data_IF_630630902040
#
_entry.id   IF_630630902040
#
_cell.length_a   1.000
_cell.length_b   1.000
_cell.length_c   1.000
_cell.angle_alpha   90.00
_cell.angle_beta   90.00
_cell.angle_gamma   90.00
#
_symmetry.space_group_name_H-M   'P 1'
#
loop_
_entity.id
_entity.type
_entity.pdbx_description
1 polymer ?
#
# COMPACT_ATOMS: atom_id res chain seq x y z
N UNK A 1 -4.52 -12.31 30.28
CA UNK A 1 -4.59 -11.57 31.63
C UNK A 1 -5.45 -11.84 32.07
N UNK A 2 -5.48 -12.36 32.93
CA UNK A 2 -6.62 -12.56 34.14
C UNK A 2 -7.41 -11.65 34.94
N UNK A 3 -8.63 -11.57 34.75
CA UNK A 3 -8.86 -10.47 35.68
C UNK A 3 -10.08 -10.50 36.64
N UNK A 4 -9.60 -11.12 37.88
CA UNK A 4 -10.66 -11.22 38.99
C UNK A 4 -12.13 -10.49 39.02
N UNK A 5 -12.94 -10.96 39.19
CA UNK A 5 -13.94 -9.97 39.24
C UNK A 5 -14.74 -10.11 41.13
N UNK A 6 -14.40 -9.02 41.83
CA UNK A 6 -14.61 -9.15 43.31
C UNK A 6 -16.10 -9.37 42.98
N UNK A 7 -17.11 -9.68 43.77
CA UNK A 7 -18.67 -10.43 43.77
C UNK A 7 -18.86 -9.13 45.05
N UNK A 8 -19.69 -7.97 44.30
CA UNK A 8 -19.94 -6.93 45.38
C UNK A 8 -21.65 -7.61 45.21
N UNK A 9 -21.89 -8.90 45.67
CA UNK A 9 -23.50 -9.19 45.85
C UNK A 9 -23.67 -8.50 47.53
N UNK A 10 -24.51 -7.74 48.25
CA UNK A 10 -25.15 -7.36 49.34
C UNK A 10 -25.58 -6.21 49.12
N UNK A 11 -27.12 -6.96 49.80
CA UNK A 11 -28.15 -5.85 49.98
C UNK A 11 -28.96 -5.09 49.11
N UNK A 12 -30.03 -6.08 48.81
CA UNK A 12 -31.20 -5.59 48.05
C UNK A 12 -32.58 -6.15 48.66
N UNK A 13 -33.23 -6.26 49.39
CA UNK A 13 -34.04 -6.75 50.51
C UNK A 13 -35.29 -6.48 49.55
N UNK A 14 -35.60 -7.61 48.86
CA UNK A 14 -36.92 -7.37 47.69
C UNK A 14 -37.97 -8.46 48.64
N UNK A 15 -38.56 -7.24 49.21
CA UNK A 15 -40.11 -7.52 49.89
C UNK A 15 -41.07 -7.58 49.02
N UNK A 16 -41.95 -9.09 49.45
CA UNK A 16 -43.42 -9.51 48.80
C UNK A 16 -43.97 -9.20 47.23
N UNK A 17 -42.96 -10.48 46.19
CA UNK A 17 -44.02 -10.41 45.12
C UNK A 17 -45.42 -10.99 45.72
N UNK A 18 -46.17 -10.09 45.88
CA UNK A 18 -47.73 -11.22 46.24
C UNK A 18 -48.75 -11.10 45.55
N UNK A 19 -48.92 -11.60 44.15
CA UNK A 19 -50.25 -12.17 43.80
C UNK A 19 -50.57 -11.20 42.23
N UNK A 20 -50.07 -12.00 41.51
CA UNK A 20 -49.99 -11.80 39.84
C UNK A 20 -51.10 -13.53 39.37
N UNK A 21 -52.15 -13.37 40.26
CA UNK A 21 -53.63 -14.04 40.15
C UNK A 21 -54.35 -13.50 38.80
N UNK A 22 -53.91 -14.27 37.72
CA UNK A 22 -55.15 -13.99 36.38
C UNK A 22 -54.57 -13.15 35.51
N UNK A 23 -53.78 -13.64 34.22
CA UNK A 23 -53.55 -12.52 33.12
C UNK A 23 -54.83 -11.89 32.55
N UNK A 24 -55.84 -12.56 32.97
CA UNK A 24 -57.22 -11.91 32.33
C UNK A 24 -57.39 -10.66 33.33
N UNK A 25 -56.69 -10.15 34.30
CA UNK A 25 -56.66 -8.90 34.89
C UNK A 25 -55.91 -7.59 34.05
N UNK A 26 -54.95 -8.44 33.43
CA UNK A 26 -53.87 -7.13 32.96
C UNK A 26 -54.73 -6.71 31.85
N UNK A 27 -55.32 -7.38 30.70
CA UNK A 27 -55.91 -7.33 29.27
C UNK A 27 -57.15 -6.20 29.89
N UNK A 28 -57.95 -6.55 30.94
CA UNK A 28 -59.06 -5.60 31.74
C UNK A 28 -58.11 -4.25 32.27
N UNK A 29 -56.76 -4.35 32.97
CA UNK A 29 -56.46 -3.06 33.32
C UNK A 29 -55.91 -2.23 32.04
N UNK A 30 -55.71 -3.14 30.95
CA UNK A 30 -54.83 -2.13 29.79
C UNK A 30 -56.06 -1.73 29.29
N UNK A 31 -56.89 -2.17 29.01
CA UNK A 31 -58.32 -1.43 28.78
C UNK A 31 -58.91 -0.06 29.18
N UNK A 32 -58.64 -0.41 30.67
CA UNK A 32 -59.24 0.63 31.21
C UNK A 32 -58.47 1.61 32.14
N UNK A 33 -57.05 1.66 31.19
CA UNK A 33 -56.07 2.44 31.62
C UNK A 33 -56.47 3.32 31.16
N UNK A 34 -56.34 5.09 31.60
CA UNK A 34 -56.99 6.25 31.21
C UNK A 34 -55.94 6.38 29.85
N UNK A 35 -55.83 6.94 28.53
CA UNK A 35 -55.49 7.23 27.16
C UNK A 35 -54.17 8.67 27.91
N UNK A 36 -54.61 9.06 28.20
CA UNK A 36 -53.46 10.06 29.32
C UNK A 36 -51.82 8.96 29.79
N UNK A 37 -52.45 8.11 30.34
CA UNK A 37 -51.23 7.38 31.32
C UNK A 37 -50.54 6.81 30.03
N UNK A 38 -51.20 6.29 29.10
CA UNK A 38 -50.80 5.71 28.01
C UNK A 38 -50.00 6.27 27.06
N UNK A 39 -50.30 7.85 26.87
CA UNK A 39 -49.50 8.99 26.20
C UNK A 39 -48.30 9.07 27.33
N UNK A 40 -48.73 9.51 28.03
CA UNK A 40 -47.27 9.81 29.12
C UNK A 40 -46.39 8.53 29.17
N UNK A 41 -46.40 7.37 29.01
CA UNK A 41 -45.67 6.21 29.01
C UNK A 41 -44.80 6.30 27.55
N UNK A 42 -45.17 6.77 26.16
CA UNK A 42 -44.67 6.75 24.98
C UNK A 42 -43.99 7.88 25.17
N UNK A 43 -44.61 9.23 25.55
CA UNK A 43 -43.20 10.46 25.84
C UNK A 43 -42.35 10.33 26.96
N UNK A 44 -42.47 9.65 27.93
CA UNK A 44 -40.98 9.57 28.69
C UNK A 44 -39.86 9.09 28.05
N UNK A 45 -40.07 8.08 26.75
CA UNK A 45 -39.05 7.30 26.77
C UNK A 45 -38.36 8.66 25.41
N UNK A 46 -39.23 9.89 25.01
CA UNK A 46 -37.86 10.06 23.66
C UNK A 46 -37.58 11.37 23.84
N UNK A 47 -37.70 12.01 25.05
CA UNK A 47 -37.26 13.34 25.21
C UNK A 47 -35.85 14.04 25.46
N UNK A 48 -34.62 13.40 25.94
CA UNK A 48 -33.33 13.47 26.62
C UNK A 48 -32.37 13.03 25.49
N UNK A 49 -32.18 12.60 24.86
CA UNK A 49 -30.65 12.72 23.82
C UNK A 49 -30.62 13.60 23.05
N UNK A 50 -30.47 14.71 22.82
CA UNK A 50 -29.84 15.36 21.65
C UNK A 50 -28.39 15.25 20.96
N UNK A 51 -28.22 14.62 21.71
CA UNK A 51 -26.53 13.93 21.01
C UNK A 51 -26.53 12.24 21.31
N UNK A 52 -26.64 11.47 20.15
CA UNK A 52 -26.43 10.21 19.98
C UNK A 52 -24.28 10.41 20.07
N UNK A 53 -24.47 11.46 19.93
CA UNK A 53 -22.73 11.07 19.69
C UNK A 53 -21.76 10.90 21.45
N UNK A 54 -20.81 9.90 20.69
CA UNK A 54 -20.25 9.61 22.41
C UNK A 54 -18.87 10.60 22.74
N UNK A 55 -18.70 10.94 23.73
CA UNK A 55 -17.57 12.14 24.09
C UNK A 55 -16.95 11.18 24.32
N UNK A 56 -15.25 11.24 23.58
CA UNK A 56 -14.21 11.06 24.39
C UNK A 56 -13.49 11.26 25.65
N UNK A 57 -13.62 10.86 26.75
CA UNK A 57 -13.14 11.43 28.37
C UNK A 57 -11.66 11.14 28.56
N UNK A 58 -10.97 10.47 28.15
CA UNK A 58 -9.65 10.39 28.20
C UNK A 58 -8.72 9.46 27.45
N UNK A 59 -7.40 9.54 26.61
CA UNK A 59 -6.95 9.13 26.72
C UNK A 59 -6.91 8.52 24.77
N UNK A 60 -7.90 8.57 24.20
CA UNK A 60 -8.50 8.63 22.83
C UNK A 60 -8.90 10.26 21.95
N UNK A 61 -8.33 10.28 20.45
CA UNK A 61 -8.43 11.23 19.92
C UNK A 61 -9.09 10.37 18.97
N UNK A 62 -10.68 11.21 18.27
CA UNK A 62 -11.37 11.05 17.16
C UNK A 62 -10.89 10.81 15.99
N UNK A 63 -10.55 9.73 14.96
CA UNK A 63 -10.13 10.23 13.66
C UNK A 63 -11.29 10.08 12.93
N UNK A 64 -11.18 11.96 12.61
CA UNK A 64 -12.12 12.76 11.51
C UNK A 64 -11.61 12.17 9.70
N UNK A 65 -12.33 10.73 9.17
CA UNK A 65 -12.03 10.67 7.83
C UNK A 65 -13.65 11.77 7.17
N UNK A 66 -13.58 12.92 7.17
CA UNK A 66 -14.35 13.58 6.17
C UNK A 66 -14.27 12.69 5.02
N UNK A 67 -14.69 12.33 3.92
CA UNK A 67 -15.07 12.06 2.75
C UNK A 67 -15.53 13.07 1.78
N UNK A 68 -14.47 13.79 0.96
CA UNK A 68 -14.68 14.48 0.26
C UNK A 68 -14.67 13.78 -1.46
N UNK A 69 -15.86 13.67 -1.73
CA UNK A 69 -16.23 13.64 -3.29
C UNK A 69 -15.51 13.80 -3.96
N UNK A 70 -14.85 15.05 -4.03
CA UNK A 70 -14.01 15.73 -5.21
C UNK A 70 -12.35 15.32 -5.85
N UNK A 71 -11.92 14.65 -4.23
CA UNK A 71 -11.28 14.21 -4.17
C UNK A 71 -10.77 12.98 -4.51
N UNK A 72 -11.93 12.36 -4.52
CA UNK A 72 -11.77 10.72 -5.13
C UNK A 72 -12.40 11.29 -6.41
N UNK A 73 -12.62 11.80 -7.22
CA UNK A 73 -12.88 11.97 -9.15
C UNK A 73 -14.23 11.33 -9.07
N UNK A 74 -14.98 11.86 -8.03
CA UNK A 74 -16.20 10.96 -8.05
C UNK A 74 -17.41 12.50 -8.87
N UNK A 75 -18.32 11.67 -9.92
CA UNK A 75 -19.25 13.24 -9.95
C UNK A 75 -20.13 13.54 -8.94
N UNK A 76 -19.83 14.49 -8.75
CA UNK A 76 -20.41 15.06 -7.62
C UNK A 76 -21.72 16.11 -8.19
N UNK A 77 -22.82 15.70 -7.53
CA UNK A 77 -23.74 16.63 -8.06
C UNK A 77 -24.01 18.12 -7.98
N UNK A 78 -24.36 18.97 -8.91
CA UNK A 78 -24.33 20.35 -8.28
C UNK A 78 -25.29 20.97 -7.76
N UNK A 79 -24.68 21.91 -7.03
CA UNK A 79 -25.50 22.15 -5.84
C UNK A 79 -26.98 23.02 -6.49
N UNK A 80 -27.56 23.21 -5.44
CA UNK A 80 -29.32 23.45 -5.51
C UNK A 80 -29.08 24.99 -6.25
N UNK A 81 -28.48 25.81 -5.64
CA UNK A 81 -27.73 27.05 -6.38
C UNK A 81 -27.92 27.40 -7.65
N UNK A 82 -26.58 26.06 -8.37
CA UNK A 82 -25.84 25.50 -9.69
C UNK A 82 -27.23 25.60 -10.51
N UNK A 83 -27.77 24.25 -10.11
CA UNK A 83 -29.08 24.04 -10.72
C UNK A 83 -30.25 24.81 -11.44
N UNK A 84 -30.37 25.76 -10.44
CA UNK A 84 -31.43 26.91 -10.45
C UNK A 84 -31.06 27.64 -11.29
N UNK A 85 -29.58 28.51 -11.52
CA UNK A 85 -29.02 29.32 -11.97
C UNK A 85 -28.74 28.94 -13.24
N UNK A 86 -28.30 27.36 -13.65
CA UNK A 86 -28.82 26.81 -14.93
C UNK A 86 -29.99 26.37 -15.88
N UNK A 87 -31.01 26.45 -15.41
CA UNK A 87 -32.02 26.63 -15.73
C UNK A 87 -32.89 28.14 -15.76
N UNK A 88 -32.44 28.89 -15.38
CA UNK A 88 -33.14 30.30 -15.38
C UNK A 88 -31.97 31.65 -16.27
N UNK A 89 -30.93 31.30 -16.22
CA UNK A 89 -29.71 31.76 -16.82
C UNK A 89 -29.34 31.27 -17.96
N UNK A 90 -29.59 31.66 -19.10
CA UNK A 90 -29.07 31.37 -20.48
C UNK A 90 -27.86 31.75 -20.85
N UNK A 91 -26.95 32.72 -20.17
CA UNK A 91 -25.80 33.00 -20.36
C UNK A 91 -24.84 32.51 -19.56
N UNK A 92 -25.42 31.54 -18.41
CA UNK A 92 -24.58 30.92 -17.54
C UNK A 92 -24.16 29.54 -17.66
N UNK A 93 -25.78 29.57 -18.49
CA UNK A 93 -25.56 28.01 -18.92
C UNK A 93 -24.98 27.57 -19.82
N UNK A 94 -24.41 28.82 -20.73
CA UNK A 94 -23.40 28.83 -22.06
C UNK A 94 -22.28 28.46 -21.53
N UNK A 95 -21.50 29.22 -20.46
CA UNK A 95 -20.62 29.91 -19.93
C UNK A 95 -20.06 28.23 -19.11
N UNK A 96 -21.10 27.70 -18.44
CA UNK A 96 -20.46 26.41 -17.84
C UNK A 96 -20.82 25.32 -18.98
N UNK A 97 -21.49 25.10 -19.72
CA UNK A 97 -21.06 24.15 -21.14
C UNK A 97 -20.28 24.21 -22.28
N UNK A 98 -19.25 25.37 -21.72
CA UNK A 98 -18.26 25.78 -22.96
C UNK A 98 -17.22 25.14 -21.45
N UNK A 99 -16.93 25.57 -20.40
CA UNK A 99 -15.99 24.41 -19.55
C UNK A 99 -16.12 23.27 -19.46
N UNK A 100 -17.21 22.67 -19.55
CA UNK A 100 -16.91 21.16 -19.45
C UNK A 100 -16.71 20.58 -20.87
N UNK A 101 -16.40 21.13 -22.20
CA UNK A 101 -16.50 20.94 -23.21
C UNK A 101 -14.86 21.14 -23.50
N UNK A 102 -14.32 22.15 -22.78
CA UNK A 102 -12.93 22.06 -22.43
C UNK A 102 -12.19 20.89 -22.12
N UNK A 103 -12.57 20.82 -20.39
CA UNK A 103 -12.71 19.43 -19.82
C UNK A 103 -12.58 18.09 -20.09
N UNK A 104 -13.80 18.19 -21.03
CA UNK A 104 -13.77 16.64 -21.68
C UNK A 104 -12.99 16.64 -23.13
N UNK A 105 -12.29 17.72 -23.95
CA UNK A 105 -10.86 17.86 -24.66
C UNK A 105 -10.12 17.66 -23.97
N UNK A 106 -9.66 18.33 -22.97
CA UNK A 106 -8.76 17.91 -22.22
C UNK A 106 -8.34 16.27 -21.51
N UNK A 107 -8.84 15.64 -21.24
CA UNK A 107 -9.44 14.43 -20.81
C UNK A 107 -8.94 13.29 -22.02
N UNK A 108 -10.11 14.07 -22.73
CA UNK A 108 -10.04 12.49 -24.08
C UNK A 108 -8.76 12.49 -24.96
N UNK A 109 -7.67 13.71 -24.52
CA UNK A 109 -6.40 13.56 -25.36
C UNK A 109 -5.35 12.51 -24.32
N UNK A 110 -5.38 12.92 -23.23
CA UNK A 110 -5.50 11.55 -22.10
C UNK A 110 -6.12 10.75 -22.49
N UNK A 111 -7.15 10.22 -22.95
CA UNK A 111 -7.66 8.63 -23.40
C UNK A 111 -6.76 8.63 -24.14
N UNK A 112 -7.10 8.55 -25.48
CA UNK A 112 -6.13 8.46 -26.36
C UNK A 112 -4.98 8.21 -26.61
N UNK A 113 -4.16 8.86 -25.64
CA UNK A 113 -3.12 8.42 -25.66
C UNK A 113 -2.59 6.76 -24.33
N UNK A 114 -3.61 7.05 -23.74
CA UNK A 114 -3.63 5.49 -22.74
C UNK A 114 -4.51 4.37 -23.84
N UNK A 115 -5.51 4.70 -24.56
CA UNK A 115 -5.43 3.61 -25.62
C UNK A 115 -4.60 3.76 -26.66
N UNK A 116 -3.99 4.54 -27.14
CA UNK A 116 -3.02 4.09 -28.15
C UNK A 116 -1.83 3.08 -26.95
N UNK A 117 -1.54 3.13 -26.32
CA UNK A 117 -0.37 2.41 -25.18
C UNK A 117 -0.69 1.33 -25.32
N UNK A 118 -1.78 0.71 -24.99
CA UNK A 118 -2.63 -0.48 -24.40
C UNK A 118 -2.72 -1.36 -26.21
N UNK A 119 -3.46 -0.85 -26.85
CA UNK A 119 -3.24 -0.86 -28.46
C UNK A 119 -1.62 -1.48 -28.63
N UNK A 120 -0.89 -0.92 -28.67
CA UNK A 120 0.68 -1.13 -28.49
C UNK A 120 1.09 -2.43 -28.06
N UNK A 121 0.60 -2.39 -26.44
CA UNK A 121 1.34 -3.56 -25.78
C UNK A 121 0.77 -4.74 -26.35
N UNK A 122 -0.81 -4.82 -26.62
CA UNK A 122 -2.19 -5.79 -27.00
C UNK A 122 -2.10 -6.29 -28.30
N UNK A 123 -1.14 -4.92 -29.16
CA UNK A 123 -1.17 -5.81 -30.66
C UNK A 123 -0.56 -7.40 -30.77
N UNK A 124 0.69 -7.35 -29.88
CA UNK A 124 1.10 -8.69 -30.09
C UNK A 124 1.25 -9.19 -28.99
N UNK A 125 0.79 -9.94 -28.78
CA UNK A 125 0.82 -10.97 -27.77
C UNK A 125 1.93 -12.01 -27.05
N UNK A 126 2.45 -12.48 -28.10
CA UNK A 126 3.76 -12.82 -27.90
C UNK A 126 4.88 -11.81 -27.83
N UNK A 127 5.02 -10.88 -28.41
CA UNK A 127 6.42 -9.66 -28.02
C UNK A 127 6.25 -9.31 -26.54
N UNK A 128 4.73 -9.05 -26.08
CA UNK A 128 4.07 -8.81 -24.54
C UNK A 128 4.92 -9.77 -24.09
N UNK A 129 4.58 -10.81 -24.16
CA UNK A 129 4.48 -12.37 -23.14
C UNK A 129 6.32 -12.24 -22.95
N UNK A 130 7.49 -12.11 -23.92
CA UNK A 130 8.34 -12.70 -24.63
C UNK A 130 9.19 -11.20 -23.62
N UNK A 131 9.00 -9.85 -24.02
CA UNK A 131 9.50 -9.25 -22.70
C UNK A 131 9.17 -9.35 -21.40
N UNK A 132 7.89 -9.59 -20.89
CA UNK A 132 7.37 -10.19 -19.15
C UNK A 132 8.53 -11.35 -18.78
N UNK A 133 8.20 -12.61 -19.96
CA UNK A 133 9.51 -13.34 -19.70
C UNK A 133 11.02 -13.54 -19.56
N UNK A 134 11.25 -12.37 -20.38
CA UNK A 134 12.66 -11.95 -19.83
C UNK A 134 12.91 -11.14 -18.90
N UNK A 135 12.02 -9.99 -18.21
CA UNK A 135 11.89 -9.47 -17.04
C UNK A 135 12.36 -10.06 -15.74
N UNK A 136 10.99 -11.20 -16.10
CA UNK A 136 11.22 -12.35 -14.63
C UNK A 136 12.48 -13.14 -14.66
N UNK A 137 13.38 -13.79 -16.50
CA UNK A 137 13.96 -14.43 -16.35
C UNK A 137 15.44 -13.80 -15.80
N UNK A 138 15.89 -12.31 -15.97
CA UNK A 138 16.65 -11.39 -15.99
C UNK A 138 16.63 -11.21 -13.88
N UNK A 139 15.13 -10.85 -13.44
CA UNK A 139 14.98 -10.54 -11.78
C UNK A 139 14.92 -11.75 -11.00
N UNK A 140 15.39 -12.70 -11.76
CA UNK A 140 15.33 -14.12 -10.96
C UNK A 140 16.79 -14.47 -11.29
N UNK A 141 17.73 -14.26 -11.94
CA UNK A 141 18.87 -14.34 -12.19
C UNK A 141 19.59 -13.25 -11.01
N UNK A 142 19.26 -11.62 -11.02
CA UNK A 142 19.70 -10.83 -10.04
C UNK A 142 19.48 -11.56 -8.72
N UNK A 143 18.22 -11.81 -8.19
CA UNK A 143 17.76 -12.43 -7.01
C UNK A 143 18.99 -13.51 -6.33
N UNK A 144 19.17 -14.53 -7.66
CA UNK A 144 20.18 -15.66 -7.05
C UNK A 144 21.45 -15.33 -7.30
N UNK A 145 21.94 -14.02 -7.87
CA UNK A 145 23.19 -13.53 -7.87
C UNK A 145 23.40 -12.69 -5.88
N UNK A 146 22.44 -12.69 -5.74
CA UNK A 146 22.63 -11.34 -4.53
C UNK A 146 22.23 -12.42 -3.50
N UNK A 147 21.16 -13.91 -3.72
CA UNK A 147 21.69 -14.62 -2.64
C UNK A 147 23.05 -15.47 -2.15
N UNK A 148 23.23 -15.38 -3.34
CA UNK A 148 24.28 -16.40 -3.38
C UNK A 148 25.66 -15.17 -2.98
N UNK A 149 25.81 -14.12 -3.37
CA UNK A 149 26.24 -13.21 -2.23
C UNK A 149 26.54 -12.94 -0.75
N UNK A 150 24.88 -13.14 -0.34
CA UNK A 150 24.62 -13.07 1.08
C UNK A 150 25.06 -14.42 1.36
N UNK A 151 24.93 -15.39 0.82
CA UNK A 151 25.38 -16.91 1.38
C UNK A 151 26.66 -16.97 1.68
N UNK A 152 27.52 -16.20 1.06
CA UNK A 152 29.17 -16.11 0.92
C UNK A 152 29.88 -15.26 2.06
N UNK A 153 28.93 -14.41 2.14
CA UNK A 153 28.91 -13.07 3.34
C UNK A 153 28.44 -13.85 4.78
N UNK A 154 27.26 -14.78 4.83
CA UNK A 154 27.07 -15.37 5.99
C UNK A 154 28.16 -16.60 6.29
N UNK A 155 28.64 -17.60 5.40
CA UNK A 155 30.06 -18.60 5.66
C UNK A 155 30.70 -17.76 6.20
N UNK A 156 31.66 -16.27 5.86
CA UNK A 156 32.76 -15.81 6.18
C UNK A 156 32.75 -15.19 7.17
N UNK A 157 31.39 -15.25 7.87
CA UNK A 157 31.36 -14.24 9.20
C UNK A 157 30.80 -15.36 10.40
N UNK A 158 30.22 -16.94 10.05
CA UNK A 158 29.88 -17.43 10.87
C UNK A 158 28.78 -17.31 11.26
N UNK A 159 27.49 -16.85 10.64
CA UNK A 159 26.19 -16.06 11.13
C UNK A 159 25.26 -17.07 10.19
N UNK A 160 24.01 -17.57 11.03
CA UNK A 160 22.45 -17.78 10.59
C UNK A 160 21.66 -17.12 11.03
N UNK A 161 21.46 -16.04 10.02
CA UNK A 161 19.92 -15.15 10.24
C UNK A 161 20.08 -14.21 9.00
N UNK A 162 19.13 -14.36 9.14
CA UNK A 162 18.16 -13.92 7.19
C UNK A 162 18.45 -12.91 7.35
N UNK A 163 19.59 -12.24 6.13
CA UNK A 163 19.93 -11.13 5.70
C UNK A 163 18.90 -9.92 5.21
N UNK A 164 19.05 -8.71 5.47
CA UNK A 164 18.13 -7.76 5.07
C UNK A 164 18.28 -6.94 3.58
N UNK A 165 17.79 -6.39 2.68
CA UNK A 165 18.61 -6.04 1.90
C UNK A 165 19.24 -4.95 2.39
N UNK A 166 20.12 -4.44 1.61
CA UNK A 166 21.13 -2.98 2.04
C UNK A 166 19.75 -1.70 1.75
N UNK A 167 19.73 -1.03 2.91
CA UNK A 167 19.31 0.40 3.18
C UNK A 167 20.02 1.59 2.36
N UNK A 168 19.51 2.51 1.69
CA UNK A 168 20.48 3.91 0.83
C UNK A 168 21.69 4.47 1.92
N UNK A 169 20.34 4.70 3.36
CA UNK A 169 21.15 5.15 4.39
C UNK A 169 22.60 4.71 5.05
N UNK A 170 22.36 3.51 5.42
CA UNK A 170 23.70 2.48 6.01
C UNK A 170 24.41 2.53 4.78
N UNK A 171 24.15 2.24 3.14
CA UNK A 171 25.21 2.43 2.73
C UNK A 171 26.02 3.86 2.64
N UNK A 172 25.63 5.28 2.60
CA UNK A 172 26.47 5.86 3.02
C UNK A 172 27.03 6.01 4.52
N UNK A 173 26.40 6.21 5.42
CA UNK A 173 26.56 5.52 6.72
C UNK A 173 28.39 4.80 6.59
N UNK A 174 28.21 3.67 6.05
CA UNK A 174 29.80 2.98 6.19
C UNK A 174 30.50 3.39 5.03
N UNK A 175 29.93 3.82 4.09
CA UNK A 175 30.99 4.62 3.15
C UNK A 175 31.85 5.71 4.07
N UNK A 176 31.48 6.20 4.45
CA UNK A 176 31.75 7.76 5.71
C UNK A 176 32.61 7.09 7.12
N UNK A 177 32.35 5.66 7.28
CA UNK A 177 32.82 5.36 8.43
C UNK A 177 34.44 4.67 7.86
N UNK A 178 34.31 3.77 7.12
CA UNK A 178 35.38 3.12 6.13
C UNK A 178 36.48 4.51 6.35
N UNK A 179 36.12 5.33 5.38
CA UNK A 179 37.04 6.75 5.02
C UNK A 179 37.91 6.67 6.74
N UNK A 180 36.73 6.87 7.53
CA UNK A 180 37.65 7.22 8.93
C UNK A 180 38.44 6.48 9.74
N UNK A 181 38.35 4.93 9.28
CA UNK A 181 38.90 3.86 9.50
C UNK A 181 40.72 3.72 9.65
N UNK A 182 41.18 5.11 8.73
CA UNK A 182 42.67 5.38 8.16
C UNK A 182 42.94 6.04 9.42
N UNK A 183 42.88 6.75 10.73
CA UNK A 183 42.94 7.82 11.30
C UNK A 183 43.73 7.26 12.83
N UNK A 184 43.81 6.17 12.67
CA UNK A 184 44.40 5.31 14.32
C UNK A 184 45.98 4.87 13.52
N UNK A 185 46.99 6.05 13.67
CA UNK A 185 48.00 5.59 14.12
C UNK A 185 49.25 4.67 13.60
N UNK A 186 49.45 4.78 12.13
CA UNK A 186 50.62 4.04 11.59
C UNK A 186 52.00 4.24 11.68
N UNK A 187 52.56 4.33 12.91
CA UNK A 187 53.37 4.40 14.09
C UNK A 187 54.47 3.18 14.04
N UNK A 188 53.87 2.05 13.68
CA UNK A 188 54.16 0.94 13.54
C UNK A 188 54.71 -0.06 12.03
N UNK A 189 53.96 0.88 11.07
CA UNK A 189 54.04 0.61 9.94
C UNK A 189 55.50 0.75 8.75
N UNK A 190 56.00 1.88 9.22
CA UNK A 190 57.05 2.93 8.87
C UNK A 190 58.27 1.60 9.31
N UNK A 191 58.10 1.52 10.35
CA UNK A 191 59.34 0.51 10.95
C UNK A 191 59.44 -1.05 10.26
N UNK A 192 58.30 -1.54 9.55
CA UNK A 192 57.98 -2.66 9.07
C UNK A 192 58.60 -2.65 7.81
N UNK A 193 58.45 -1.25 6.95
CA UNK A 193 59.05 -0.79 6.00
C UNK A 193 60.67 -0.98 5.60
N UNK A 194 60.68 -0.37 6.53
CA UNK A 194 62.13 -0.05 6.69
C UNK A 194 62.88 -1.11 6.94
N UNK A 195 62.30 -2.10 8.05
CA UNK A 195 63.27 -3.81 7.83
C UNK A 195 63.02 -4.46 6.82
N UNK A 196 62.00 -4.29 5.73
CA UNK A 196 61.83 -4.76 4.84
C UNK A 196 63.25 -4.16 3.46
N UNK A 197 63.05 -2.96 3.47
CA UNK A 197 64.20 -2.38 2.36
C UNK A 197 65.15 -2.75 2.78
N UNK A 198 66.16 -3.09 3.97
CA UNK A 198 67.37 -3.42 4.44
C UNK A 198 67.05 -4.66 4.39
N UNK A 199 65.92 -5.49 4.20
CA UNK A 199 66.06 -7.10 4.15
C UNK A 199 66.54 -7.54 2.14
N UNK A 200 65.78 -6.74 1.63
CA UNK A 200 65.87 -6.63 -0.01
C UNK A 200 67.10 -6.25 -0.67
N UNK A 201 68.18 -5.24 0.22
CA UNK A 201 69.35 -5.11 -0.62
C UNK A 201 70.18 -6.45 -0.31
N UNK A 202 69.39 -7.27 0.14
CA UNK A 202 70.67 -8.82 0.43
C UNK A 202 70.36 -9.97 -0.71
N UNK A 203 69.44 -10.31 -2.00
CA UNK A 203 69.18 -10.95 -2.36
C UNK A 203 69.37 -10.15 -3.99
N UNK A 204 70.64 -10.70 -4.83
CA UNK A 204 71.56 -10.72 -5.73
C UNK A 204 70.12 -11.58 -6.78
N UNK A 205 69.83 -11.38 -7.97
CA UNK A 205 69.41 -11.80 -9.73
C UNK A 205 68.90 -13.22 -9.72
N UNK A 206 67.83 -12.92 -10.27
CA UNK A 206 67.55 -13.62 -11.24
C UNK A 206 66.40 -13.44 -12.03
N UNK A 207 66.45 -13.16 -13.47
CA UNK A 207 65.95 -13.56 -14.68
C UNK A 207 64.15 -13.69 -14.55
N UNK A 208 63.09 -13.64 -15.47
CA UNK A 208 62.58 -13.70 -16.67
C UNK A 208 61.59 -13.67 -17.25
N UNK A 209 61.22 -12.18 -18.55
CA UNK A 209 60.47 -13.01 -19.41
C UNK A 209 59.01 -13.31 -19.32
N UNK A 210 58.20 -12.49 -19.82
CA UNK A 210 57.20 -12.42 -21.19
C UNK A 210 56.04 -13.20 -20.44
N UNK A 211 54.76 -12.52 -20.57
CA UNK A 211 53.98 -13.27 -22.32
C UNK A 211 52.22 -12.05 -22.19
N UNK A 212 52.89 -11.40 -23.32
CA UNK A 212 51.56 -10.39 -23.78
C UNK A 212 50.74 -10.93 -24.95
N UNK A 213 49.49 -11.61 -24.56
CA UNK A 213 49.02 -11.99 -25.29
C UNK A 213 47.66 -11.09 -25.92
N UNK A 214 47.68 -10.33 -27.31
CA UNK A 214 46.82 -9.06 -28.14
C UNK A 214 45.37 -10.09 -27.96
N UNK A 215 44.23 -9.79 -27.64
CA UNK A 215 42.73 -10.30 -28.48
C UNK A 215 42.32 -9.52 -28.83
N UNK A 216 41.84 -9.68 -29.84
CA UNK A 216 41.14 -8.54 -31.23
C UNK A 216 40.11 -8.04 -30.78
N UNK A 217 39.34 -6.81 -30.47
CA UNK A 217 38.41 -6.66 -30.03
C UNK A 217 37.23 -6.57 -31.25
N UNK A 218 36.39 -7.30 -31.00
CA UNK A 218 35.22 -6.88 -32.13
C UNK A 218 34.00 -6.24 -31.24
N UNK A 219 33.50 -5.07 -32.15
CA UNK A 219 32.86 -3.88 -31.38
C UNK A 219 31.27 -4.67 -31.69
N UNK A 220 31.01 -4.69 -30.10
CA UNK A 220 29.37 -4.50 -30.17
C UNK A 220 28.42 -3.44 -30.10
N UNK A 221 27.58 -3.26 -30.99
CA UNK A 221 26.23 -2.52 -31.00
C UNK A 221 25.69 -1.75 -29.49
N UNK A 222 24.84 -0.60 -29.45
CA UNK A 222 25.18 0.45 -27.92
C UNK A 222 23.70 0.09 -27.99
N UNK A 223 22.72 -0.61 -26.69
CA UNK A 223 21.75 -1.04 -26.67
C UNK A 223 21.09 0.04 -25.79
N UNK A 224 19.98 1.37 -25.76
CA UNK A 224 19.52 2.43 -25.40
C UNK A 224 19.04 1.67 -23.76
N UNK A 225 19.48 2.31 -22.55
CA UNK A 225 19.08 1.88 -21.48
C UNK A 225 17.51 2.81 -21.17
N UNK A 226 16.34 2.11 -21.06
CA UNK A 226 15.21 2.57 -20.58
C UNK A 226 15.40 2.55 -18.80
N UNK A 227 15.28 3.86 -18.47
CA UNK A 227 14.84 4.40 -17.24
C UNK A 227 13.55 4.02 -17.06
N UNK A 228 13.48 2.83 -16.05
CA UNK A 228 11.63 2.48 -15.58
C UNK A 228 11.57 3.06 -14.36
N UNK A 229 11.16 4.21 -14.21
CA UNK A 229 10.78 4.52 -12.85
C UNK A 229 9.45 3.81 -12.32
N UNK A 230 10.18 3.43 -11.02
CA UNK A 230 8.75 2.58 -10.51
C UNK A 230 7.37 3.61 -10.40
N UNK A 231 6.11 3.01 -10.52
CA UNK A 231 4.89 3.20 -10.34
C UNK A 231 4.39 1.98 -9.20
N UNK A 232 4.55 1.66 -8.27
CA UNK A 232 3.87 -0.09 -7.84
C UNK A 232 2.92 1.02 -6.95
N UNK A 233 2.11 0.81 -7.73
CA UNK A 233 0.25 0.84 -7.20
C UNK A 233 -0.09 -0.93 -6.70
N UNK A 234 -0.31 -0.80 -5.68
CA UNK A 234 -0.78 -1.92 -4.79
C UNK A 234 -2.26 -2.23 -4.98
N UNK A 235 -2.18 -3.76 -5.96
CA UNK A 235 -3.37 -4.53 -6.50
C UNK A 235 -3.21 -5.58 -5.36
N UNK A 236 -4.19 -5.31 -4.27
CA UNK A 236 -5.19 -6.17 -3.29
C UNK A 236 -5.57 -7.09 -4.31
N UNK A 237 -5.56 -8.51 -3.94
CA UNK A 237 -5.72 -10.17 -4.19
C UNK A 237 -6.97 -9.92 -3.80
N UNK A 238 -8.19 -9.67 -4.54
CA UNK A 238 -9.43 -10.32 -4.48
C UNK A 238 -9.59 -11.02 -5.68
N UNK A 239 -9.97 -12.37 -5.53
CA UNK A 239 -10.83 -13.30 -6.60
C UNK A 239 -10.90 -13.09 -7.92
N UNK A 240 -9.91 -13.64 -8.99
CA UNK A 240 -10.25 -14.17 -10.34
C UNK A 240 -11.09 -15.68 -10.43
N UNK A 241 -12.46 -15.77 -10.70
CA UNK A 241 -13.32 -16.43 -10.63
C UNK A 241 -13.37 -16.69 -12.13
N UNK A 242 -12.86 -17.87 -12.18
CA UNK A 242 -12.70 -18.91 -13.60
C UNK A 242 -14.49 -18.83 -13.98
N UNK A 243 -15.12 -18.59 -14.56
CA UNK A 243 -16.43 -19.20 -15.59
C UNK A 243 -16.04 -19.37 -16.76
N UNK A 244 -16.27 -20.66 -16.95
CA UNK A 244 -16.41 -21.35 -18.14
C UNK A 244 -17.50 -20.92 -19.18
N UNK A 245 -17.58 -20.71 -19.79
CA UNK A 245 -18.58 -20.64 -21.16
C UNK A 245 -18.61 -21.62 -22.18
N UNK A 246 -19.40 -22.91 -21.78
CA UNK A 246 -19.78 -24.27 -23.22
C UNK A 246 -20.42 -22.88 -23.81
N UNK A 247 -20.59 -23.54 -25.42
CA UNK A 247 -21.13 -22.94 -26.25
C UNK A 247 -21.55 -24.29 -27.10
N UNK A 248 -23.20 -23.92 -26.74
CA UNK A 248 -23.49 -25.29 -27.50
C UNK A 248 -24.78 -24.47 -28.25
N UNK A 249 -24.20 -24.20 -29.28
CA UNK A 249 -24.78 -23.64 -30.79
C UNK A 249 -26.11 -24.64 -31.54
N UNK A 250 -26.98 -24.52 -31.09
CA UNK A 250 -28.03 -25.72 -32.09
C UNK A 250 -29.13 -24.72 -32.15
N UNK A 251 -29.50 -24.01 -33.16
CA UNK A 251 -31.15 -23.59 -33.45
C UNK A 251 -31.17 -24.35 -35.06
N UNK A 252 -32.20 -24.88 -34.90
CA UNK A 252 -32.53 -25.47 -36.30
C UNK A 252 -34.21 -24.78 -36.54
N UNK A 253 -33.48 -24.38 -38.16
CA UNK A 253 -34.78 -24.06 -38.73
C UNK A 253 -36.12 -25.28 -38.89
N UNK A 254 -37.10 -24.33 -38.37
CA UNK A 254 -38.56 -24.21 -38.48
C UNK A 254 -39.11 -23.30 -38.67
#
# INVERSE_FOLDING_TARGET
>A
MEIEFENIMDDVEVENIRNVENIANVAEYIRNMDPEQFANIRDEVFEEMENLDYIIVSGARRQENRWDPKQNEQVVPETKEVSCRLYDDAMYKLEHGIEDKKVAKSRNSALESAIALNENIWKDDYSSNCTVRALFRDRKKELQKKQAEDHALLKKTGLDINLVNEHEDDIKLAKLLTHKKGARKQDGVELKRLVSIIRSKNKKKMSSSNNRLKLQSQESLKTQEITNNAIISKINSSSISLVNYDSSNTDSDT
#
